data_IF_517278933832
#
_entry.id   IF_517278933832
#
_cell.length_a   1.000
_cell.length_b   1.000
_cell.length_c   1.000
_cell.angle_alpha   90.00
_cell.angle_beta   90.00
_cell.angle_gamma   90.00
#
_symmetry.space_group_name_H-M   'P 1'
#
loop_
_entity.id
_entity.type
_entity.pdbx_description
1 polymer ?
#
# COMPACT_ATOMS: atom_id res chain seq x y z
N UNK A 1 9.38 -18.28 -13.03
CA UNK A 1 8.30 -18.37 -12.44
C UNK A 1 7.30 -17.12 -12.88
N UNK A 2 8.20 -16.03 -13.10
CA UNK A 2 7.51 -14.44 -13.47
C UNK A 2 6.23 -15.11 -14.40
N UNK A 3 6.43 -15.71 -15.48
CA UNK A 3 5.02 -15.59 -16.55
C UNK A 3 4.04 -16.30 -15.82
N UNK A 4 3.97 -16.78 -14.45
CA UNK A 4 3.27 -18.07 -13.70
C UNK A 4 2.48 -17.50 -12.37
N UNK A 5 2.99 -15.92 -12.04
CA UNK A 5 2.77 -15.36 -11.04
C UNK A 5 1.49 -15.11 -10.47
N UNK A 6 0.21 -15.33 -11.43
CA UNK A 6 -0.85 -15.85 -11.41
C UNK A 6 -1.21 -16.68 -10.32
N UNK A 7 -0.58 -17.77 -9.94
CA UNK A 7 -0.44 -19.12 -9.46
C UNK A 7 -0.81 -18.21 -7.63
N UNK A 8 0.49 -17.54 -7.76
CA UNK A 8 -0.03 -17.49 -6.17
C UNK A 8 -0.69 -16.94 -5.58
N UNK A 9 -2.02 -15.73 -6.19
CA UNK A 9 -3.06 -15.32 -5.40
C UNK A 9 -4.02 -16.39 -5.72
N UNK A 10 -4.10 -16.92 -6.64
CA UNK A 10 -4.88 -18.54 -6.82
C UNK A 10 -5.12 -19.49 -6.38
N UNK A 11 -3.64 -19.80 -5.40
CA UNK A 11 -3.26 -20.63 -4.42
C UNK A 11 -4.52 -20.45 -3.29
N UNK A 12 -4.20 -19.05 -2.95
CA UNK A 12 -5.06 -18.14 -1.44
C UNK A 12 -6.55 -18.42 -1.85
N UNK A 13 -7.04 -17.71 -3.26
CA UNK A 13 -8.32 -17.62 -3.65
C UNK A 13 -8.61 -19.48 -3.85
N UNK A 14 -8.62 -20.45 -4.15
CA UNK A 14 -8.72 -22.01 -3.74
C UNK A 14 -8.75 -22.21 -2.21
N UNK A 15 -7.50 -21.93 -1.63
CA UNK A 15 -7.36 -22.11 0.29
C UNK A 15 -8.98 -21.81 0.53
N UNK A 16 -9.49 -20.32 0.56
CA UNK A 16 -10.37 -19.73 0.94
C UNK A 16 -12.24 -20.34 0.38
N UNK A 17 -11.82 -20.93 -0.87
CA UNK A 17 -13.19 -22.17 -1.28
C UNK A 17 -13.10 -23.16 -0.86
N UNK A 18 -12.24 -23.97 -0.05
CA UNK A 18 -11.50 -25.15 0.47
C UNK A 18 -12.14 -25.17 1.48
N UNK A 19 -11.41 -23.84 2.28
CA UNK A 19 -11.81 -23.72 3.64
C UNK A 19 -13.10 -23.90 4.26
N UNK A 20 -14.16 -23.47 3.26
CA UNK A 20 -15.63 -22.85 3.58
C UNK A 20 -16.51 -24.11 3.03
N UNK A 21 -16.07 -24.62 2.32
CA UNK A 21 -16.41 -26.09 1.78
C UNK A 21 -16.39 -27.31 2.64
N UNK A 22 -14.82 -27.85 3.38
CA UNK A 22 -14.81 -28.66 3.94
C UNK A 22 -14.05 -28.39 5.46
N UNK A 23 -13.72 -26.94 5.61
CA UNK A 23 -13.09 -26.50 6.65
C UNK A 23 -13.94 -27.39 8.07
N UNK A 24 -14.98 -27.28 8.21
CA UNK A 24 -15.52 -27.63 9.30
C UNK A 24 -15.38 -28.78 9.54
N UNK A 25 -15.57 -29.82 8.75
CA UNK A 25 -14.98 -31.63 8.28
C UNK A 25 -13.15 -32.24 8.39
N UNK A 26 -12.75 -30.99 9.07
CA UNK A 26 -11.02 -31.33 9.29
C UNK A 26 -10.89 -31.22 10.51
N UNK A 27 -9.82 -31.51 11.19
CA UNK A 27 -9.23 -32.54 12.45
C UNK A 27 -8.94 -30.82 12.82
N UNK A 28 -8.69 -29.60 12.35
CA UNK A 28 -8.15 -28.41 13.26
C UNK A 28 -9.01 -27.26 12.06
N UNK A 29 -10.19 -27.43 11.84
CA UNK A 29 -10.96 -26.56 11.55
C UNK A 29 -10.75 -25.96 10.42
N UNK A 30 -9.68 -26.25 9.39
CA UNK A 30 -9.03 -25.63 8.13
C UNK A 30 -8.17 -24.40 7.80
N UNK A 31 -7.32 -24.42 9.42
CA UNK A 31 -6.17 -23.59 9.74
C UNK A 31 -5.33 -24.14 8.51
N UNK A 32 -4.80 -25.62 8.64
CA UNK A 32 -3.79 -26.52 7.84
C UNK A 32 -3.92 -26.06 6.53
N UNK A 33 -5.21 -25.58 5.85
CA UNK A 33 -5.18 -25.51 4.63
C UNK A 33 -4.29 -24.19 4.24
N UNK A 34 -5.13 -22.93 5.17
CA UNK A 34 -4.69 -21.54 4.98
C UNK A 34 -2.81 -21.57 5.38
N UNK A 35 -2.78 -21.97 6.23
CA UNK A 35 -1.20 -22.12 6.37
C UNK A 35 -0.45 -22.84 5.54
N UNK A 36 -0.46 -23.71 5.08
CA UNK A 36 0.05 -24.54 3.71
C UNK A 36 -0.04 -24.13 2.38
N UNK A 37 -1.36 -22.94 2.29
CA UNK A 37 -1.16 -22.35 1.45
C UNK A 37 -0.44 -21.30 0.99
N UNK A 38 -0.47 -20.42 2.35
CA UNK A 38 0.58 -19.31 2.34
C UNK A 38 1.77 -19.61 2.52
N UNK A 39 2.22 -20.76 2.86
CA UNK A 39 3.50 -21.24 2.88
C UNK A 39 4.37 -21.94 1.41
N UNK A 40 3.30 -22.62 0.76
CA UNK A 40 3.67 -22.30 -0.89
C UNK A 40 3.43 -21.23 -1.21
N UNK A 41 2.80 -19.95 -0.93
CA UNK A 41 2.99 -18.90 -2.03
C UNK A 41 4.27 -18.28 -1.51
N UNK A 42 4.67 -18.41 -0.29
CA UNK A 42 5.75 -17.67 0.47
C UNK A 42 7.19 -17.77 -0.65
N UNK A 43 7.01 -19.49 -0.60
CA UNK A 43 8.15 -20.36 -1.86
C UNK A 43 8.41 -19.51 -3.05
N UNK A 44 7.22 -19.64 -4.06
CA UNK A 44 6.92 -19.04 -4.80
C UNK A 44 7.05 -17.42 -4.80
N UNK A 45 6.83 -16.68 -4.40
CA UNK A 45 7.22 -15.48 -3.79
C UNK A 45 8.67 -15.10 -4.06
N UNK A 46 9.52 -16.21 -3.06
CA UNK A 46 11.19 -15.90 -2.96
C UNK A 46 11.34 -16.63 -4.34
N UNK A 47 10.74 -17.64 -5.00
CA UNK A 47 11.70 -17.74 -6.57
C UNK A 47 11.29 -16.76 -7.03
N UNK A 48 10.26 -15.88 -7.47
CA UNK A 48 10.01 -15.08 -8.08
C UNK A 48 10.76 -14.08 -7.97
N UNK A 49 11.25 -13.75 -6.74
CA UNK A 49 12.40 -12.57 -6.53
C UNK A 49 13.76 -12.96 -7.13
N UNK A 50 13.85 -14.27 -7.12
CA UNK A 50 15.60 -14.71 -7.59
C UNK A 50 15.01 -14.87 -9.66
N UNK A 51 14.13 -15.43 -9.60
CA UNK A 51 13.71 -15.00 -10.98
C UNK A 51 13.78 -13.53 -11.44
N UNK A 52 13.37 -12.78 -10.88
CA UNK A 52 13.55 -11.06 -11.25
C UNK A 52 14.85 -10.63 -10.67
N UNK A 53 15.48 -11.24 -9.69
CA UNK A 53 17.01 -10.76 -9.70
C UNK A 53 18.07 -10.98 -10.98
N UNK A 54 17.81 -12.62 -11.63
CA UNK A 54 18.26 -13.30 -12.45
C UNK A 54 17.78 -12.74 -13.70
N UNK A 55 17.05 -12.08 -14.07
CA UNK A 55 16.25 -10.77 -15.35
C UNK A 55 17.24 -9.59 -14.80
N UNK A 56 17.42 -9.20 -13.61
CA UNK A 56 18.08 -7.86 -13.72
C UNK A 56 19.77 -8.04 -14.07
N UNK A 57 20.50 -8.89 -13.58
CA UNK A 57 21.65 -9.06 -13.83
C UNK A 57 21.70 -10.09 -15.38
N UNK A 58 21.23 -10.59 -15.65
CA UNK A 58 21.20 -11.10 -17.21
C UNK A 58 19.94 -11.25 -18.25
N UNK A 59 20.04 -10.03 -18.04
CA UNK A 59 18.74 -9.27 -19.09
C UNK A 59 18.76 -10.10 -20.63
N UNK A 60 17.40 -10.31 -20.81
CA UNK A 60 17.31 -11.10 -22.24
C UNK A 60 17.77 -10.74 -23.28
N UNK A 61 18.74 -11.17 -24.62
CA UNK A 61 19.26 -10.59 -25.83
C UNK A 61 17.92 -9.78 -26.27
N UNK A 62 18.47 -8.42 -26.78
CA UNK A 62 16.79 -7.65 -27.61
C UNK A 62 17.21 -7.91 -28.91
N UNK A 63 16.01 -8.37 -29.61
CA UNK A 63 16.24 -8.56 -30.71
C UNK A 63 15.89 -6.93 -31.51
N UNK A 64 17.25 -7.02 -32.11
CA UNK A 64 17.15 -5.71 -32.62
C UNK A 64 16.34 -5.16 -34.06
N UNK A 65 15.14 -5.86 -34.07
CA UNK A 65 13.94 -5.61 -35.00
C UNK A 65 13.72 -4.90 -34.67
N UNK A 66 13.20 -4.44 -33.39
CA UNK A 66 12.09 -3.79 -32.81
C UNK A 66 12.91 -2.22 -32.75
N UNK A 67 14.13 -1.68 -32.42
CA UNK A 67 14.81 -0.64 -32.29
C UNK A 67 14.47 0.52 -33.26
N UNK A 68 14.56 0.49 -34.67
CA UNK A 68 14.60 0.88 -35.88
C UNK A 68 13.29 1.58 -35.94
N UNK A 69 12.39 0.78 -35.24
CA UNK A 69 10.29 2.00 -35.16
C UNK A 69 10.57 2.66 -33.67
N UNK A 70 11.17 2.74 -33.15
CA UNK A 70 11.46 4.26 -32.06
C UNK A 70 12.44 5.03 -32.36
N UNK A 71 13.74 4.98 -33.18
CA UNK A 71 14.58 5.77 -33.36
C UNK A 71 14.14 6.85 -34.46
N UNK A 72 13.44 6.27 -35.44
CA UNK A 72 12.75 7.05 -36.59
C UNK A 72 11.69 8.09 -36.01
N UNK A 73 10.95 8.28 -34.97
CA UNK A 73 10.12 9.38 -34.48
C UNK A 73 11.00 10.31 -33.65
N UNK A 74 12.28 10.33 -33.44
CA UNK A 74 13.00 10.82 -32.34
C UNK A 74 13.81 12.23 -33.52
N UNK A 75 14.17 11.51 -34.51
CA UNK A 75 14.77 12.25 -35.69
C UNK A 75 13.79 13.44 -36.62
N UNK A 76 12.99 13.58 -36.70
CA UNK A 76 11.76 14.53 -37.28
C UNK A 76 11.53 16.42 -36.99
N UNK A 77 12.37 16.42 -35.64
CA UNK A 77 11.87 17.40 -34.70
C UNK A 77 13.02 18.16 -34.65
N UNK A 78 13.83 18.56 -35.65
CA UNK A 78 14.85 19.42 -35.30
C UNK A 78 14.94 20.20 -36.64
N UNK A 79 14.14 21.36 -36.49
CA UNK A 79 14.12 22.60 -37.76
C UNK A 79 14.85 23.52 -37.28
N UNK A 80 15.87 24.07 -38.13
CA UNK A 80 17.01 25.21 -37.97
C UNK A 80 16.59 26.42 -37.56
N UNK A 81 17.16 26.95 -36.60
CA UNK A 81 17.55 28.51 -36.13
C UNK A 81 18.66 28.99 -36.69
N UNK A 82 18.62 29.89 -37.83
CA UNK A 82 20.32 30.43 -38.30
C UNK A 82 20.91 31.36 -36.91
N UNK A 83 22.03 31.31 -37.12
CA UNK A 83 22.99 32.51 -36.56
C UNK A 83 23.43 33.68 -37.28
N UNK A 84 23.04 34.42 -36.04
CA UNK A 84 23.96 35.91 -36.50
C UNK A 84 23.89 37.12 -35.22
N UNK A 85 24.53 37.45 -35.00
CA UNK A 85 25.54 38.33 -34.33
C UNK A 85 25.24 39.91 -33.93
N UNK A 86 25.35 40.02 -32.48
CA UNK A 86 26.07 41.53 -32.08
C UNK A 86 26.43 41.40 -31.00
N UNK A 87 27.44 41.97 -30.62
CA UNK A 87 28.57 42.51 -29.38
C UNK A 87 28.05 43.62 -28.41
N UNK A 88 27.81 43.49 -27.10
CA UNK A 88 29.03 44.66 -26.72
C UNK A 88 28.71 44.08 -24.83
N UNK A 89 30.07 44.29 -24.03
CA UNK A 89 30.57 45.40 -23.72
C UNK A 89 30.65 44.96 -21.89
N UNK A 90 31.54 44.88 -21.50
CA UNK A 90 31.64 44.87 -19.65
C UNK A 90 31.57 43.95 -18.47
N UNK A 91 32.85 43.26 -18.34
CA UNK A 91 33.29 43.55 -16.81
C UNK A 91 32.48 43.29 -15.86
N UNK A 92 32.63 42.09 -15.19
CA UNK A 92 33.47 42.18 -13.59
C UNK A 92 34.00 40.41 -13.32
N UNK A 93 35.03 40.41 -13.00
CA UNK A 93 35.88 39.24 -12.85
C UNK A 93 35.73 39.17 -11.18
N UNK A 94 35.63 38.06 -10.58
CA UNK A 94 36.38 37.70 -9.89
C UNK A 94 35.99 35.97 -9.39
N UNK A 95 37.67 35.54 -9.68
CA UNK A 95 37.76 34.40 -9.34
C UNK A 95 37.80 34.03 -7.88
N UNK A 96 38.15 33.08 -7.63
CA UNK A 96 38.42 31.50 -7.82
C UNK A 96 38.12 30.16 -6.65
N UNK A 97 37.51 28.98 -7.37
CA UNK A 97 37.81 27.86 -6.45
C UNK A 97 37.88 27.19 -7.29
N UNK A 98 38.84 26.90 -8.49
CA UNK A 98 39.26 25.43 -8.58
C UNK A 98 39.60 23.67 -7.95
N UNK A 99 38.40 23.28 -8.15
CA UNK A 99 38.74 22.10 -7.31
C UNK A 99 38.86 21.19 -8.80
N UNK A 100 39.51 20.60 -9.20
CA UNK A 100 40.11 19.08 -10.57
C UNK A 100 39.69 18.37 -9.39
N UNK A 101 38.56 17.40 -9.90
CA UNK A 101 38.02 16.21 -9.57
C UNK A 101 37.69 15.23 -11.12
N UNK A 102 39.07 15.11 -10.96
CA UNK A 102 39.69 13.88 -12.05
C UNK A 102 38.85 12.57 -11.30
N UNK A 103 37.33 12.79 -11.85
CA UNK A 103 36.88 11.23 -11.19
C UNK A 103 36.02 10.67 -12.80
N UNK A 104 36.92 9.99 -13.47
CA UNK A 104 35.70 9.18 -14.09
C UNK A 104 34.70 8.36 -13.62
N UNK A 105 33.63 9.00 -13.16
CA UNK A 105 32.43 8.17 -12.71
C UNK A 105 31.57 8.17 -14.21
N UNK A 106 31.96 6.29 -14.65
CA UNK A 106 31.25 5.76 -15.60
C UNK A 106 29.95 6.52 -15.59
N UNK A 107 28.93 7.09 -16.22
CA UNK A 107 27.19 6.87 -16.29
C UNK A 107 27.06 5.58 -16.14
N UNK A 108 26.75 4.68 -15.12
CA UNK A 108 26.39 3.56 -14.93
C UNK A 108 24.45 3.81 -15.81
N UNK A 109 24.36 3.91 -17.11
CA UNK A 109 23.00 3.61 -17.83
C UNK A 109 22.05 2.85 -16.86
N UNK A 110 21.44 3.59 -16.15
CA UNK A 110 20.60 2.42 -15.55
C UNK A 110 19.37 1.64 -16.17
N UNK A 111 20.11 0.40 -16.28
CA UNK A 111 19.41 -0.37 -17.13
C UNK A 111 17.85 -0.67 -17.26
N UNK A 112 16.93 0.02 -17.71
CA UNK A 112 15.03 -0.15 -17.36
C UNK A 112 15.20 -1.61 -17.55
N UNK A 113 15.24 -2.65 -16.77
CA UNK A 113 14.32 -3.75 -16.97
C UNK A 113 12.77 -4.02 -17.10
N UNK A 114 12.37 -4.29 -18.31
CA UNK A 114 11.04 -3.73 -18.78
C UNK A 114 10.02 -5.10 -18.21
N UNK A 115 9.03 -4.67 -17.01
CA UNK A 115 8.00 -5.93 -16.87
C UNK A 115 7.91 -6.88 -17.47
N UNK A 116 7.28 -7.93 -16.77
CA UNK A 116 7.07 -9.33 -17.56
C UNK A 116 5.44 -9.09 -17.25
N UNK A 117 4.93 -8.90 -18.78
CA UNK A 117 3.77 -8.79 -18.53
C UNK A 117 2.84 -10.11 -19.42
N UNK A 118 1.78 -10.40 -17.90
CA UNK A 118 0.97 -11.40 -19.29
C UNK A 118 -0.48 -11.43 -18.90
N UNK A 119 -1.12 -11.34 -20.41
CA UNK A 119 -2.67 -10.74 -20.06
C UNK A 119 -3.57 -11.87 -21.07
N UNK A 120 -4.70 -11.68 -20.48
CA UNK A 120 -5.87 -12.50 -21.71
C UNK A 120 -7.31 -11.29 -21.53
N UNK A 121 -7.76 -11.26 -22.89
CA UNK A 121 -8.63 -10.50 -22.77
C UNK A 121 -10.01 -11.40 -22.43
N UNK A 122 -10.73 -10.43 -21.04
CA UNK A 122 -11.82 -11.18 -20.43
C UNK A 122 -12.81 -10.52 -21.32
N UNK A 123 -13.02 -9.65 -21.60
CA UNK A 123 -14.50 -8.67 -22.52
C UNK A 123 -13.98 -7.86 -23.22
N UNK A 124 -14.48 -7.93 -24.48
CA UNK A 124 -14.40 -6.99 -25.74
C UNK A 124 -15.68 -6.80 -26.04
N UNK A 125 -15.97 -5.37 -26.38
CA UNK A 125 -17.30 -4.16 -27.12
C UNK A 125 -17.05 -3.36 -27.25
N UNK A 126 -17.72 -2.91 -28.28
CA UNK A 126 -17.80 -1.20 -29.28
C UNK A 126 -16.05 -0.73 -29.06
N UNK A 127 -15.28 -1.80 -28.90
CA UNK A 127 -13.54 -0.81 -28.78
C UNK A 127 -12.98 -0.78 -27.65
N UNK A 128 -14.29 -1.47 -26.76
CA UNK A 128 -13.43 -1.58 -25.43
C UNK A 128 -12.71 -2.78 -24.71
N UNK A 129 -11.34 -2.33 -24.74
CA UNK A 129 -10.41 -3.52 -24.34
C UNK A 129 -10.43 -3.65 -22.61
N UNK A 130 -11.16 -5.19 -22.63
CA UNK A 130 -10.90 -5.36 -21.03
C UNK A 130 -10.21 -6.72 -20.89
N UNK A 131 -8.85 -6.36 -20.43
CA UNK A 131 -7.56 -7.57 -20.26
C UNK A 131 -7.86 -7.83 -18.66
N UNK A 132 -7.54 -9.20 -18.46
CA UNK A 132 -6.91 -9.40 -16.82
C UNK A 132 -5.62 -10.41 -16.91
N UNK A 133 -4.99 -9.95 -16.23
CA UNK A 133 -3.39 -10.09 -16.34
C UNK A 133 -2.80 -10.01 -14.91
N UNK A 134 -1.19 -10.06 -14.92
CA UNK A 134 0.02 -10.12 -14.32
C UNK A 134 1.05 -8.67 -14.82
N UNK A 135 1.06 -8.25 -14.28
CA UNK A 135 2.34 -6.64 -14.51
C UNK A 135 3.46 -7.67 -13.07
N UNK A 136 4.48 -8.16 -13.45
CA UNK A 136 5.61 -8.33 -12.80
C UNK A 136 7.15 -7.62 -13.01
N UNK A 137 7.25 -6.82 -12.33
CA UNK A 137 8.41 -6.08 -11.66
C UNK A 137 9.12 -6.09 -10.34
N UNK A 138 10.00 -5.03 -10.22
CA UNK A 138 11.10 -5.23 -9.19
C UNK A 138 9.68 -4.70 -7.26
N UNK A 139 8.73 -4.00 -8.12
CA UNK A 139 8.10 -3.18 -7.15
C UNK A 139 7.06 -4.49 -6.90
N UNK A 140 6.47 -5.30 -7.66
CA UNK A 140 5.76 -6.31 -7.41
C UNK A 140 6.29 -7.41 -6.50
N UNK A 141 7.51 -7.96 -7.19
CA UNK A 141 8.08 -9.14 -6.56
C UNK A 141 8.53 -8.67 -5.11
N UNK A 142 8.77 -7.60 -4.35
CA UNK A 142 9.02 -6.72 -3.14
C UNK A 142 7.99 -7.28 -2.60
N UNK A 143 6.86 -6.98 -3.20
CA UNK A 143 5.53 -6.66 -2.39
C UNK A 143 5.33 -8.40 -2.12
N UNK A 144 5.18 -9.12 -3.30
CA UNK A 144 4.69 -10.34 -3.22
C UNK A 144 5.35 -10.78 -2.20
N UNK A 145 6.71 -11.02 -1.75
CA UNK A 145 7.16 -11.27 -0.66
C UNK A 145 6.79 -10.97 0.63
N UNK A 146 7.07 -9.12 0.51
CA UNK A 146 6.27 -8.69 2.30
C UNK A 146 4.62 -9.46 2.80
N UNK A 147 4.22 -9.27 1.28
CA UNK A 147 2.61 -9.58 1.85
C UNK A 147 2.21 -11.65 2.13
N UNK A 148 3.12 -12.29 1.44
CA UNK A 148 3.41 -13.56 1.22
C UNK A 148 3.90 -14.20 3.29
N UNK A 149 5.31 -13.15 3.55
CA UNK A 149 5.70 -13.50 4.51
C UNK A 149 5.37 -13.19 5.73
N UNK A 150 4.90 -11.86 6.24
CA UNK A 150 3.92 -11.32 6.76
C UNK A 150 2.47 -12.59 7.19
N UNK A 151 1.73 -12.48 6.08
CA UNK A 151 0.62 -13.21 5.89
C UNK A 151 0.96 -14.83 6.79
N UNK A 152 1.92 -15.67 6.33
CA UNK A 152 2.65 -16.75 7.07
C UNK A 152 2.68 -16.67 8.36
N UNK A 153 3.01 -15.44 9.07
CA UNK A 153 3.31 -15.45 10.51
C UNK A 153 2.36 -14.66 11.07
N UNK A 154 0.93 -14.81 10.52
CA UNK A 154 -0.11 -14.25 10.91
C UNK A 154 -0.97 -15.28 11.03
N UNK A 155 -0.97 -16.26 9.88
CA UNK A 155 -1.45 -17.34 9.36
C UNK A 155 -1.54 -18.36 10.66
N UNK A 156 -0.06 -18.54 10.83
CA UNK A 156 0.09 -19.33 12.15
C UNK A 156 -0.26 -18.96 13.60
N UNK A 157 0.74 -17.46 13.63
CA UNK A 157 0.01 -17.21 14.65
C UNK A 157 -1.45 -16.92 15.32
N UNK A 158 -2.27 -17.19 14.52
CA UNK A 158 -3.65 -17.04 14.16
C UNK A 158 -4.55 -18.48 14.59
N UNK A 159 -3.72 -19.51 14.80
CA UNK A 159 -3.71 -20.88 15.24
C UNK A 159 -4.24 -20.89 16.45
N UNK A 160 -3.52 -20.27 17.42
CA UNK A 160 -3.24 -20.40 18.47
C UNK A 160 -4.40 -19.11 19.07
N UNK A 161 -4.36 -18.02 19.05
CA UNK A 161 -4.78 -16.51 19.38
C UNK A 161 -6.43 -17.08 18.87
N UNK A 162 -7.04 -17.65 18.18
CA UNK A 162 -8.40 -18.21 17.96
C UNK A 162 -9.22 -19.83 18.15
N UNK A 163 -7.73 -19.63 18.87
CA UNK A 163 -8.24 -21.39 19.54
C UNK A 163 -9.64 -21.58 20.56
N UNK A 164 -10.22 -22.22 19.75
CA UNK A 164 -11.81 -22.69 20.62
C UNK A 164 -12.81 -21.51 20.26
N UNK A 165 -12.36 -20.63 18.81
CA UNK A 165 -13.78 -19.44 18.67
C UNK A 165 -14.60 -20.43 17.96
N UNK A 166 -16.15 -20.21 18.12
CA UNK A 166 -16.67 -20.63 17.25
C UNK A 166 -16.77 -20.44 15.92
N UNK A 167 -16.54 -19.67 15.13
CA UNK A 167 -16.02 -18.97 14.16
C UNK A 167 -14.64 -19.45 13.21
N UNK A 168 -13.54 -20.27 13.73
CA UNK A 168 -12.50 -20.72 13.64
C UNK A 168 -12.20 -20.60 12.10
N UNK A 169 -13.32 -21.39 11.23
CA UNK A 169 -13.23 -21.81 9.82
C UNK A 169 -13.68 -20.47 8.89
N UNK A 170 -14.54 -19.81 9.30
CA UNK A 170 -14.90 -18.26 8.78
C UNK A 170 -13.53 -17.61 8.96
N UNK A 171 -13.47 -17.37 10.21
CA UNK A 171 -11.73 -16.40 10.09
C UNK A 171 -10.69 -16.75 9.44
N UNK A 172 -10.62 -18.21 9.20
CA UNK A 172 -9.61 -18.39 8.02
C UNK A 172 -9.64 -18.62 6.67
N UNK A 173 -10.80 -18.82 6.41
CA UNK A 173 -11.55 -18.25 5.08
C UNK A 173 -11.13 -17.03 4.73
N UNK A 174 -11.69 -16.03 5.45
CA UNK A 174 -11.66 -14.68 5.70
C UNK A 174 -10.17 -14.14 5.38
N UNK A 175 -9.64 -14.73 6.04
CA UNK A 175 -8.18 -14.09 6.17
C UNK A 175 -7.01 -15.02 4.73
N UNK A 176 -7.30 -15.79 4.67
CA UNK A 176 -7.07 -16.70 3.52
C UNK A 176 -7.43 -15.79 2.07
N UNK A 177 -8.74 -15.18 2.04
CA UNK A 177 -9.22 -14.03 0.66
C UNK A 177 -9.02 -13.08 0.98
N UNK A 178 -8.54 -12.18 2.04
CA UNK A 178 -7.75 -11.48 2.00
C UNK A 178 -6.56 -11.43 1.55
N UNK A 179 -5.72 -12.20 1.90
CA UNK A 179 -4.11 -12.51 1.16
C UNK A 179 -4.19 -12.67 0.14
N UNK A 180 -5.51 -13.47 -0.92
CA UNK A 180 -5.64 -13.23 -2.16
C UNK A 180 -6.04 -12.40 -2.60
N UNK A 181 -6.42 -11.37 -2.29
CA UNK A 181 -6.92 -10.11 -2.56
C UNK A 181 -5.73 -9.26 -2.49
N UNK A 182 -4.97 -8.96 -1.47
CA UNK A 182 -3.86 -8.19 -2.01
C UNK A 182 -2.54 -8.70 -2.54
N UNK A 183 -2.57 -10.23 -3.13
CA UNK A 183 -1.49 -10.40 -3.96
C UNK A 183 -2.38 -10.49 -4.98
N UNK A 184 -3.60 -10.56 -5.07
CA UNK A 184 -3.90 -10.00 -7.03
C UNK A 184 -4.00 -8.83 -6.93
N UNK A 185 -4.22 -7.76 -6.39
CA UNK A 185 -4.29 -6.70 -6.08
C UNK A 185 -2.38 -6.46 -6.56
N UNK A 186 -1.46 -6.78 -6.00
CA UNK A 186 -0.30 -6.12 -6.30
C UNK A 186 0.44 -6.76 -7.62
N UNK A 187 -0.47 -7.89 -8.51
CA UNK A 187 -0.15 -8.19 -9.58
C UNK A 187 -1.06 -7.38 -10.64
N UNK A 188 -1.70 -6.37 -10.71
CA UNK A 188 -2.66 -5.75 -11.27
C UNK A 188 -1.86 -5.11 -12.43
N UNK A 189 -2.23 -5.28 -13.88
CA UNK A 189 -1.45 -4.67 -15.17
C UNK A 189 -2.73 -3.75 -15.14
N UNK A 190 -3.41 -3.45 -14.72
CA UNK A 190 -5.11 -2.50 -15.61
C UNK A 190 -5.39 -2.40 -14.06
N UNK A 191 -6.25 -0.56 -14.24
CA UNK A 191 -6.45 0.08 -13.36
C UNK A 191 -7.90 -0.64 -12.66
N UNK A 192 -8.76 -1.39 -13.60
CA UNK A 192 -9.75 -1.80 -13.69
C UNK A 192 -9.77 -3.47 -12.73
N UNK A 193 -9.01 -3.95 -12.67
CA UNK A 193 -8.09 -5.19 -12.34
C UNK A 193 -7.93 -4.64 -10.42
N UNK A 194 -6.99 -3.66 -10.38
CA UNK A 194 -7.15 -2.29 -8.99
C UNK A 194 -8.30 -2.37 -8.70
N UNK A 195 -9.06 -1.53 -9.24
CA UNK A 195 -10.26 -1.18 -8.10
C UNK A 195 -10.97 -2.54 -7.94
N UNK A 196 -11.06 -3.82 -8.89
CA UNK A 196 -10.98 -5.25 -8.09
C UNK A 196 -10.79 -5.81 -6.76
N UNK A 197 -9.19 -5.32 -7.24
CA UNK A 197 -8.54 -6.04 -5.63
C UNK A 197 -8.83 -4.88 -4.62
N UNK A 198 -8.84 -4.08 -5.00
CA UNK A 198 -8.63 -2.91 -4.15
C UNK A 198 -10.16 -3.03 -3.04
N UNK A 199 -11.52 -3.13 -3.56
CA UNK A 199 -12.89 -3.75 -3.09
C UNK A 199 -12.51 -4.67 -2.13
N UNK A 200 -12.07 -5.83 -3.26
CA UNK A 200 -11.94 -7.10 -2.28
C UNK A 200 -11.48 -7.02 -0.79
N UNK A 201 -9.77 -6.18 -0.91
CA UNK A 201 -9.44 -6.34 0.31
C UNK A 201 -9.82 -5.38 1.39
N UNK A 202 -10.94 -4.66 0.98
CA UNK A 202 -11.96 -3.72 1.71
C UNK A 202 -13.04 -4.59 1.93
N UNK A 203 -13.57 -4.95 1.19
CA UNK A 203 -15.10 -6.85 1.91
C UNK A 203 -14.22 -7.28 3.16
N UNK A 204 -12.94 -7.74 2.54
CA UNK A 204 -12.23 -8.99 3.80
C UNK A 204 -12.38 -8.12 5.20
N UNK A 205 -11.76 -7.05 4.88
CA UNK A 205 -11.07 -6.16 5.89
C UNK A 205 -12.78 -5.69 7.05
N UNK A 206 -13.87 -5.58 6.52
CA UNK A 206 -14.90 -5.71 7.06
C UNK A 206 -15.31 -6.91 7.60
N UNK A 207 -15.52 -8.06 7.09
CA UNK A 207 -15.08 -9.38 8.09
C UNK A 207 -14.32 -9.47 8.95
N UNK A 208 -13.55 -9.13 8.48
CA UNK A 208 -12.27 -9.96 9.66
C UNK A 208 -12.30 -8.76 11.06
N UNK A 209 -12.71 -7.55 10.70
CA UNK A 209 -12.43 -6.37 11.59
C UNK A 209 -13.97 -6.53 12.58
N UNK A 210 -15.14 -6.80 12.12
CA UNK A 210 -16.20 -7.28 12.67
C UNK A 210 -16.52 -8.86 12.70
N UNK A 211 -15.27 -9.65 13.20
CA UNK A 211 -15.02 -11.12 13.32
C UNK A 211 -15.91 -11.60 14.83
N UNK A 212 -16.10 -10.70 15.38
CA UNK A 212 -16.94 -10.59 16.86
C UNK A 212 -18.25 -9.80 16.96
N UNK A 213 -18.67 -9.78 15.75
CA UNK A 213 -20.53 -9.28 14.94
C UNK A 213 -21.34 -9.26 16.23
N UNK A 214 -21.44 -10.00 17.72
CA UNK A 214 -22.07 -10.09 18.48
C UNK A 214 -22.20 -9.17 19.40
N UNK A 215 -20.79 -8.60 19.37
CA UNK A 215 -20.42 -6.90 20.31
C UNK A 215 -20.77 -6.06 19.67
N UNK A 216 -22.36 -5.14 19.52
CA UNK A 216 -22.37 -4.07 19.07
C UNK A 216 -21.31 -3.20 18.85
N UNK A 217 -20.67 -3.26 19.67
CA UNK A 217 -19.15 -2.13 19.55
C UNK A 217 -18.07 -2.96 18.21
N UNK A 218 -17.87 -3.89 18.08
CA UNK A 218 -17.41 -4.43 16.83
C UNK A 218 -18.11 -3.87 15.75
N UNK A 219 -19.33 -4.59 16.03
CA UNK A 219 -20.18 -4.07 14.71
C UNK A 219 -19.83 -2.66 14.14
N UNK A 220 -20.10 -1.62 14.84
CA UNK A 220 -20.18 -0.48 14.56
C UNK A 220 -18.62 0.04 14.59
N UNK A 221 -17.87 -0.57 14.46
CA UNK A 221 -16.32 -0.71 14.47
C UNK A 221 -16.10 -0.83 12.99
N UNK A 222 -16.84 -2.17 12.30
CA UNK A 222 -16.54 -2.58 11.17
C UNK A 222 -17.17 -1.61 10.31
N UNK A 223 -18.87 -1.23 10.47
CA UNK A 223 -19.43 -0.07 9.44
C UNK A 223 -18.97 0.81 9.13
N UNK A 224 -17.96 1.78 10.55
CA UNK A 224 -17.01 2.70 10.33
C UNK A 224 -16.37 2.53 9.22
N UNK A 225 -15.51 1.62 9.85
CA UNK A 225 -14.31 1.11 8.61
C UNK A 225 -14.58 0.82 7.48
N UNK A 226 -15.90 0.33 6.98
CA UNK A 226 -16.41 -0.12 5.71
C UNK A 226 -16.70 1.29 4.89
N UNK A 227 -17.56 1.88 5.70
CA UNK A 227 -18.02 3.26 5.06
C UNK A 227 -17.37 4.42 4.86
N UNK A 228 -16.34 4.92 5.91
CA UNK A 228 -14.95 5.78 5.47
C UNK A 228 -14.20 5.76 4.47
N UNK A 229 -14.04 4.22 4.41
CA UNK A 229 -13.31 3.79 3.27
C UNK A 229 -14.41 3.70 1.39
N UNK A 230 -15.13 3.38 1.78
CA UNK A 230 -16.14 3.73 0.65
C UNK A 230 -16.21 5.44 -0.03
N UNK A 231 -16.04 5.82 1.20
CA UNK A 231 -16.48 8.03 1.11
C UNK A 231 -14.98 7.78 -0.03
N UNK A 232 -13.87 7.52 0.51
CA UNK A 232 -12.71 7.51 -0.21
C UNK A 232 -12.24 6.82 -1.75
N UNK A 233 -13.39 5.71 -1.68
CA UNK A 233 -13.33 4.67 -2.97
C UNK A 233 -14.24 5.33 -4.13
N UNK A 234 -14.85 6.34 -3.77
CA UNK A 234 -15.79 7.08 -4.49
C UNK A 234 -14.39 8.07 -5.58
N UNK A 235 -13.19 8.68 -4.71
CA UNK A 235 -12.40 9.38 -5.21
C UNK A 235 -11.44 8.77 -6.17
N UNK A 236 -11.27 7.24 -5.78
CA UNK A 236 -10.51 6.46 -6.39
C UNK A 236 -11.18 5.67 -7.82
N UNK A 237 -12.90 5.51 -7.60
CA UNK A 237 -13.31 5.91 -8.81
C UNK A 237 -13.01 6.91 -9.88
N UNK A 238 -13.60 7.92 -9.70
CA UNK A 238 -13.58 9.43 -10.31
C UNK A 238 -12.27 9.40 -10.71
N UNK A 239 -11.03 9.36 -9.68
CA UNK A 239 -9.80 9.05 -10.67
C UNK A 239 -9.46 8.20 -11.60
N UNK A 240 -9.80 7.25 -11.24
CA UNK A 240 -9.26 5.96 -12.39
C UNK A 240 -10.56 6.39 -13.45
N UNK A 241 -11.47 6.95 -13.76
CA UNK A 241 -12.75 7.42 -14.57
C UNK A 241 -11.75 8.54 -15.47
N UNK A 242 -10.98 9.31 -15.03
CA UNK A 242 -10.36 10.50 -15.22
C UNK A 242 -9.34 10.31 -16.56
N UNK A 243 -8.81 9.35 -15.90
CA UNK A 243 -7.58 8.66 -16.55
C UNK A 243 -7.95 7.84 -17.53
N UNK A 244 -8.93 6.65 -17.91
CA UNK A 244 -9.46 6.48 -18.67
C UNK A 244 -9.56 7.32 -19.90
N UNK A 245 -10.72 8.26 -19.40
CA UNK A 245 -10.83 8.66 -20.26
C UNK A 245 -9.67 9.60 -20.81
N UNK A 246 -9.06 10.35 -20.71
CA UNK A 246 -7.64 11.49 -20.88
C UNK A 246 -6.53 10.17 -21.88
N UNK A 247 -6.57 8.90 -21.39
CA UNK A 247 -5.75 8.22 -22.03
C UNK A 247 -5.76 7.55 -23.02
N UNK A 248 -7.08 7.72 -23.87
CA UNK A 248 -7.64 7.46 -24.79
C UNK A 248 -8.81 5.74 -24.94
N UNK A 249 -9.38 5.86 -23.92
CA UNK A 249 -10.05 4.93 -23.14
C UNK A 249 -8.98 3.50 -22.93
N UNK A 250 -7.89 3.46 -22.64
CA UNK A 250 -7.41 2.12 -21.88
C UNK A 250 -7.16 2.07 -20.81
N UNK A 251 -7.49 0.80 -19.89
CA UNK A 251 -7.16 0.52 -18.60
C UNK A 251 -5.85 -0.04 -18.26
N UNK A 252 -4.85 -0.02 -19.27
CA UNK A 252 -3.50 -0.31 -19.25
C UNK A 252 -2.87 0.52 -18.22
N UNK A 253 -2.11 0.26 -17.12
CA UNK A 253 -1.05 0.77 -16.49
C UNK A 253 0.19 1.33 -16.94
N UNK A 254 0.74 0.99 -17.78
CA UNK A 254 1.74 0.93 -18.33
C UNK A 254 1.91 2.18 -19.04
N UNK A 255 0.50 1.98 -20.47
CA UNK A 255 0.05 3.27 -21.22
C UNK A 255 -0.24 4.05 -20.56
N UNK A 256 -0.95 3.95 -19.72
CA UNK A 256 -1.27 5.17 -19.17
C UNK A 256 -0.33 6.57 -18.46
N UNK A 257 1.11 5.25 -17.75
CA UNK A 257 2.29 5.82 -17.65
C UNK A 257 3.20 6.52 -18.78
N UNK A 258 3.27 5.80 -20.01
CA UNK A 258 3.88 6.25 -20.83
C UNK A 258 3.28 7.59 -21.72
N UNK A 259 1.99 7.90 -21.40
CA UNK A 259 1.27 8.87 -21.97
C UNK A 259 1.20 10.23 -21.23
N UNK A 260 1.56 9.36 -19.94
CA UNK A 260 1.67 11.13 -18.81
C UNK A 260 2.98 11.17 -18.80
N UNK A 261 4.00 10.90 -19.22
CA UNK A 261 5.63 10.91 -19.49
C UNK A 261 5.72 11.52 -20.36
N UNK A 262 5.16 11.62 -21.41
CA UNK A 262 5.24 12.52 -22.84
C UNK A 262 4.18 13.29 -22.82
N UNK A 263 3.47 13.94 -22.17
CA UNK A 263 2.87 14.84 -21.77
C UNK A 263 1.55 14.72 -22.67
N UNK A 264 1.10 13.52 -23.54
CA UNK A 264 0.12 13.69 -23.98
C UNK A 264 -1.41 14.08 -23.36
N UNK A 265 -1.21 13.74 -21.80
CA UNK A 265 -2.31 13.36 -20.91
C UNK A 265 -2.38 14.79 -20.53
N UNK A 266 -3.25 15.41 -20.65
CA UNK A 266 -3.40 17.26 -20.36
C UNK A 266 -2.98 17.23 -18.71
N UNK A 267 -2.00 18.27 -18.11
CA UNK A 267 -1.69 18.79 -16.79
C UNK A 267 -3.20 18.70 -16.30
N UNK A 268 -4.36 19.33 -16.56
CA UNK A 268 -5.27 19.55 -15.84
C UNK A 268 -6.11 17.96 -15.22
N UNK A 269 -6.08 17.33 -16.30
CA UNK A 269 -6.70 15.95 -15.84
C UNK A 269 -5.65 14.95 -15.10
N UNK A 270 -4.56 15.25 -15.59
CA UNK A 270 -3.42 14.30 -14.01
C UNK A 270 -3.62 14.91 -12.83
N UNK A 271 -3.88 15.99 -12.87
CA UNK A 271 -4.32 16.80 -11.45
C UNK A 271 -5.55 16.69 -11.03
N UNK A 272 -6.18 16.64 -11.77
CA UNK A 272 -7.67 15.96 -10.91
C UNK A 272 -7.91 14.02 -10.83
N UNK A 273 -7.31 13.42 -11.43
CA UNK A 273 -6.70 12.23 -11.14
C UNK A 273 -6.05 11.96 -9.86
N UNK A 274 -4.94 13.05 -9.64
CA UNK A 274 -4.21 12.78 -8.48
C UNK A 274 -5.10 13.14 -7.47
N UNK A 275 -5.53 13.83 -7.35
CA UNK A 275 -5.98 14.55 -6.17
C UNK A 275 -7.16 13.68 -5.72
N UNK A 276 -8.36 13.06 -7.04
CA UNK A 276 -9.25 12.11 -6.92
C UNK A 276 -8.56 10.91 -5.94
N UNK A 277 -7.28 10.16 -6.43
CA UNK A 277 -6.82 9.28 -6.48
C UNK A 277 -6.10 9.45 -4.61
N UNK A 278 -5.70 10.62 -4.17
CA UNK A 278 -4.93 10.89 -2.58
C UNK A 278 -6.26 10.54 -2.51
N UNK A 279 -7.45 10.82 -2.71
CA UNK A 279 -8.97 10.78 -1.56
C UNK A 279 -8.97 9.38 -1.01
N UNK A 280 -8.39 8.10 -1.95
CA UNK A 280 -8.41 6.76 -1.88
C UNK A 280 -7.54 6.65 -0.83
N UNK A 281 -5.99 7.05 -1.21
CA UNK A 281 -5.14 7.01 -0.45
C UNK A 281 -5.00 7.03 1.30
N UNK A 282 -5.69 8.27 1.31
CA UNK A 282 -6.45 8.85 2.65
C UNK A 282 -7.16 8.35 3.25
N UNK A 283 -7.92 7.05 2.38
CA UNK A 283 -9.21 5.96 3.38
C UNK A 283 -8.89 5.19 3.59
N UNK A 284 -8.10 4.29 2.82
CA UNK A 284 -7.11 2.92 2.71
C UNK A 284 -5.74 2.98 3.61
N UNK A 285 -4.90 3.88 3.66
CA UNK A 285 -4.23 4.42 4.04
C UNK A 285 -4.31 5.01 5.60
N UNK A 286 -5.42 5.37 6.02
CA UNK A 286 -5.77 5.62 7.17
C UNK A 286 -4.80 6.67 7.44
N UNK A 287 -4.83 7.77 6.43
CA UNK A 287 -4.08 9.25 6.74
C UNK A 287 -5.18 10.21 7.04
N UNK A 288 -4.85 11.49 7.44
CA UNK A 288 -5.39 12.43 7.56
C UNK A 288 -6.12 13.27 6.15
N UNK A 289 -7.57 12.84 5.67
CA UNK A 289 -8.63 13.40 6.76
C UNK A 289 -9.49 12.38 7.40
N UNK A 290 -9.13 10.96 6.74
CA UNK A 290 -10.04 9.81 6.28
C UNK A 290 -9.79 8.87 7.28
N UNK A 291 -9.02 9.32 8.68
CA UNK A 291 -7.80 8.06 9.22
C UNK A 291 -8.65 8.04 10.68
N UNK A 292 -9.73 8.09 10.85
CA UNK A 292 -11.02 8.05 11.88
C UNK A 292 -11.66 6.59 12.51
N UNK A 293 -10.88 6.01 11.36
CA UNK A 293 -11.44 4.20 10.92
C UNK A 293 -10.68 3.38 11.98
N UNK A 294 -9.56 4.31 11.50
CA UNK A 294 -8.39 3.02 12.21
C UNK A 294 -8.08 2.61 13.11
N UNK A 295 -8.23 3.35 14.41
CA UNK A 295 -8.39 3.54 16.07
C UNK A 295 -9.44 2.04 15.94
N UNK A 296 -10.40 2.09 15.40
CA UNK A 296 -11.37 1.25 16.14
C UNK A 296 -11.51 0.23 14.96
N UNK A 297 -10.93 0.19 13.77
CA UNK A 297 -10.37 -1.31 13.38
C UNK A 297 -9.90 -2.18 14.46
N UNK A 298 -9.28 -1.67 15.30
CA UNK A 298 -8.67 -2.73 16.51
C UNK A 298 -9.64 -3.17 17.55
N UNK A 299 -10.70 -3.49 17.43
CA UNK A 299 -11.95 -4.17 17.74
C UNK A 299 -11.88 -5.84 16.79
N UNK A 300 -11.09 -5.72 15.47
CA UNK A 300 -10.85 -7.26 14.96
C UNK A 300 -9.61 -8.07 15.62
N UNK A 301 -9.55 -9.02 15.97
CA UNK A 301 -8.51 -10.04 16.55
C UNK A 301 -7.14 -9.50 16.37
N UNK A 302 -6.58 -9.20 16.89
CA UNK A 302 -5.04 -8.72 17.03
C UNK A 302 -4.41 -9.35 15.58
N UNK A 303 -4.09 -10.58 15.28
CA UNK A 303 -3.38 -11.03 14.03
C UNK A 303 -4.14 -10.51 13.12
N UNK A 304 -5.87 -10.20 12.98
CA UNK A 304 -5.86 -9.01 11.66
C UNK A 304 -5.20 -7.77 11.47
N UNK A 305 -5.31 -7.03 12.74
CA UNK A 305 -4.45 -5.94 13.26
C UNK A 305 -3.12 -5.99 12.42
N UNK A 306 -2.32 -7.01 13.24
CA UNK A 306 -0.88 -7.06 12.49
C UNK A 306 -0.76 -7.00 10.83
N UNK A 307 -1.69 -7.61 10.25
CA UNK A 307 -2.08 -8.07 8.52
C UNK A 307 -2.10 -6.60 8.01
N UNK A 308 -3.51 -5.95 8.97
CA UNK A 308 -4.10 -4.90 8.16
C UNK A 308 -3.11 -3.46 8.07
N UNK A 309 -2.24 -3.36 9.06
CA UNK A 309 -1.16 -2.13 9.30
C UNK A 309 -0.14 -2.50 8.51
N UNK A 310 0.00 -3.85 8.71
CA UNK A 310 1.61 -3.91 8.02
C UNK A 310 2.35 -4.46 6.74
N UNK A 311 1.38 -5.38 6.34
CA UNK A 311 1.66 -5.69 5.03
C UNK A 311 0.15 -5.41 3.60
N UNK A 312 -0.98 -5.34 4.32
CA UNK A 312 -2.00 -5.10 3.11
C UNK A 312 -2.75 -4.09 2.95
N UNK A 313 -3.53 -3.32 3.52
CA UNK A 313 -5.02 -2.26 3.26
C UNK A 313 -4.70 -1.12 3.53
N UNK A 314 -3.63 -0.39 4.38
CA UNK A 314 -2.66 0.60 4.31
C UNK A 314 -1.51 0.99 3.81
N UNK A 315 -1.08 -0.30 2.77
CA UNK A 315 0.08 -0.61 2.08
C UNK A 315 0.05 -0.15 0.73
N UNK A 316 -1.69 -1.05 0.87
CA UNK A 316 -2.84 -0.50 -1.25
C UNK A 316 -2.42 0.62 -1.73
N UNK A 317 -2.96 1.84 -0.40
CA UNK A 317 -2.92 3.19 -1.05
C UNK A 317 -1.70 3.31 -1.35
N UNK A 318 -0.59 3.63 -0.82
CA UNK A 318 1.07 3.79 -1.13
C UNK A 318 1.14 2.75 -2.49
N UNK A 319 1.07 1.64 -2.47
CA UNK A 319 1.56 0.59 -3.43
C UNK A 319 0.87 1.40 -4.51
N UNK A 320 -0.89 1.29 -5.05
CA UNK A 320 -1.14 2.44 -6.10
C UNK A 320 -0.29 3.74 -6.58
N UNK A 321 0.16 4.70 -5.42
CA UNK A 321 0.63 5.75 -6.05
C UNK A 321 2.02 5.24 -6.16
N UNK A 322 3.10 4.36 -5.87
CA UNK A 322 4.23 3.68 -7.05
C UNK A 322 3.87 3.56 -8.24
N UNK A 323 2.75 2.54 -8.47
CA UNK A 323 2.24 2.38 -9.65
C UNK A 323 1.88 3.30 -10.35
N UNK A 324 1.39 4.65 -10.34
CA UNK A 324 0.61 5.25 -10.74
C UNK A 324 1.58 6.55 -10.69
N UNK A 325 3.05 6.23 -10.31
CA UNK A 325 3.98 7.39 -9.90
C UNK A 325 3.88 8.50 -10.84
N UNK A 326 4.31 8.27 -12.06
CA UNK A 326 4.54 9.37 -12.93
C UNK A 326 3.00 10.31 -13.52
N UNK A 327 1.45 10.14 -12.91
CA UNK A 327 0.14 10.12 -12.59
C UNK A 327 0.44 11.41 -11.66
N UNK A 328 0.83 11.10 -10.24
CA UNK A 328 0.91 11.97 -9.65
C UNK A 328 2.36 12.59 -9.72
N UNK A 329 3.27 12.85 -10.24
CA UNK A 329 4.46 13.38 -10.30
C UNK A 329 3.96 14.55 -11.46
N UNK A 330 3.73 14.27 -12.46
CA UNK A 330 3.08 15.59 -12.96
C UNK A 330 1.87 16.32 -13.21
N UNK A 331 0.70 15.03 -12.80
CA UNK A 331 -0.45 16.14 -12.12
C UNK A 331 -0.34 16.74 -11.19
N UNK A 332 0.74 16.60 -10.01
CA UNK A 332 0.71 17.45 -8.36
C UNK A 332 1.85 18.57 -9.02
N UNK A 333 3.09 18.11 -10.14
CA UNK A 333 3.81 18.89 -10.71
C UNK A 333 5.34 18.69 -9.36
N UNK A 334 5.21 17.76 -8.73
CA UNK A 334 6.14 17.06 -7.63
C UNK A 334 7.87 18.13 -7.86
N UNK A 335 8.43 17.73 -9.31
CA UNK A 335 9.63 18.40 -9.70
C UNK A 335 9.57 19.64 -9.78
N UNK A 336 8.37 20.82 -9.90
CA UNK A 336 8.74 22.23 -10.24
C UNK A 336 7.19 22.69 -9.56
N UNK A 337 6.84 22.97 -9.05
CA UNK A 337 5.86 22.88 -7.84
C UNK A 337 5.87 22.88 -6.56
N UNK A 338 6.06 24.03 -5.54
CA UNK A 338 5.94 24.21 -4.02
C UNK A 338 4.62 24.07 -4.15
N UNK A 339 3.49 24.06 -4.65
CA UNK A 339 2.36 24.10 -4.51
C UNK A 339 1.70 22.78 -3.44
N UNK A 340 1.68 23.43 -2.07
CA UNK A 340 1.21 22.59 -0.98
C UNK A 340 -0.13 22.58 -1.23
N UNK A 341 -0.86 21.49 -1.35
CA UNK A 341 -2.30 21.63 -0.91
C UNK A 341 -2.70 21.97 0.53
N UNK A 342 -1.87 21.83 1.64
CA UNK A 342 -1.94 22.22 2.61
C UNK A 342 -1.84 23.97 2.32
N UNK A 343 -1.43 24.72 1.94
CA UNK A 343 -1.14 25.91 1.82
C UNK A 343 -2.49 26.18 1.30
N UNK A 344 -3.22 25.67 -0.09
CA UNK A 344 -4.25 26.02 -0.30
C UNK A 344 -5.55 25.93 0.99
N UNK A 345 -5.23 24.52 1.78
CA UNK A 345 -6.16 24.47 2.91
C UNK A 345 -5.74 25.55 4.00
N UNK A 346 -4.78 25.65 4.12
CA UNK A 346 -4.73 27.01 5.75
C UNK A 346 -4.90 27.76 4.82
N UNK A 347 -4.95 28.56 3.44
CA UNK A 347 -5.67 30.33 2.73
C UNK A 347 -6.68 29.68 3.30
N UNK A 348 -7.80 28.54 2.93
CA UNK A 348 -8.95 28.54 3.35
C UNK A 348 -9.46 28.32 4.85
N UNK A 349 -8.78 27.50 5.48
CA UNK A 349 -9.06 27.34 7.37
C UNK A 349 -8.58 29.03 7.76
N UNK A 350 -7.98 29.68 7.47
CA UNK A 350 -7.14 31.12 7.88
C UNK A 350 -6.49 30.42 8.94
N UNK A 351 -5.56 29.75 8.65
CA UNK A 351 -4.52 29.32 9.82
C UNK A 351 -3.03 29.08 9.22
N UNK A 352 -1.70 29.38 9.60
CA UNK A 352 -0.70 29.15 9.12
C UNK A 352 -0.65 27.85 8.96
N UNK A 353 0.66 27.45 7.72
CA UNK A 353 0.72 26.15 7.29
C UNK A 353 0.92 25.39 7.98
N UNK A 354 1.75 25.77 9.16
CA UNK A 354 2.46 24.98 10.23
C UNK A 354 1.30 24.39 11.31
N UNK A 355 0.09 24.41 11.38
CA UNK A 355 -1.17 24.47 11.91
C UNK A 355 -1.50 23.71 11.32
N UNK A 356 -1.97 23.66 9.86
CA UNK A 356 -2.55 22.60 8.97
C UNK A 356 -2.07 21.24 9.02
N UNK A 357 -0.56 21.73 8.99
CA UNK A 357 0.45 20.16 9.42
C UNK A 357 1.70 20.19 8.40
N UNK A 358 2.66 19.70 8.62
CA UNK A 358 3.82 19.90 7.19
C UNK A 358 3.60 18.18 6.39
N UNK A 359 3.32 19.15 4.98
CA UNK A 359 2.93 17.69 4.06
C UNK A 359 4.46 17.65 3.52
N UNK A 360 6.03 18.67 4.04
CA UNK A 360 7.08 18.15 3.50
C UNK A 360 7.48 16.47 3.58
N UNK A 361 7.59 16.10 2.57
CA UNK A 361 7.63 14.55 2.20
C UNK A 361 8.79 15.12 2.13
N UNK A 362 10.21 15.56 2.78
CA UNK A 362 11.57 14.84 2.44
C UNK A 362 12.06 13.58 2.79
N UNK A 363 12.18 12.98 2.04
CA UNK A 363 13.06 11.70 2.28
C UNK A 363 14.11 12.21 3.35
N UNK A 364 14.69 11.22 4.39
CA UNK A 364 13.66 10.11 4.67
C UNK A 364 13.14 9.91 6.51
N UNK A 365 12.13 9.65 6.26
CA UNK A 365 11.20 9.72 7.50
C UNK A 365 11.28 10.77 8.74
N UNK A 366 10.05 10.95 8.76
CA UNK A 366 9.56 11.54 10.09
C UNK A 366 7.78 11.32 10.10
N UNK A 367 6.95 10.62 10.53
CA UNK A 367 5.66 10.60 10.81
C UNK A 367 5.92 12.29 11.89
N UNK A 368 4.80 12.67 11.43
CA UNK A 368 4.48 14.16 12.27
C UNK A 368 3.67 13.55 13.72
N UNK A 369 4.08 13.69 14.75
CA UNK A 369 4.00 12.85 15.98
C UNK A 369 2.34 14.03 16.24
N UNK A 370 1.05 13.29 16.27
CA UNK A 370 0.08 14.60 16.41
C UNK A 370 0.14 14.52 17.65
N UNK A 371 1.04 14.70 18.61
CA UNK A 371 0.87 15.35 20.09
C UNK A 371 0.57 16.96 19.84
N UNK A 372 0.87 17.61 18.60
CA UNK A 372 0.15 18.94 18.23
C UNK A 372 -0.94 19.07 18.07
N UNK A 373 -1.99 18.64 17.41
CA UNK A 373 -3.44 18.99 17.49
C UNK A 373 -4.26 18.89 18.21
N UNK A 374 -3.58 17.58 18.82
CA UNK A 374 -4.45 17.63 20.12
C UNK A 374 -3.69 18.46 21.17
N UNK A 375 -5.12 19.67 21.76
CA UNK A 375 -4.77 20.47 23.02
C UNK A 375 -4.86 19.56 24.25
N UNK A 376 -4.06 20.48 25.40
CA UNK A 376 -3.89 19.29 26.27
C UNK A 376 -4.80 19.12 27.28
N UNK A 377 -6.08 19.29 26.83
CA UNK A 377 -7.37 18.64 27.35
C UNK A 377 -7.48 16.90 26.70
N UNK A 378 -6.78 15.92 27.10
CA UNK A 378 -7.12 14.78 27.18
C UNK A 378 -8.48 14.01 28.18
N UNK A 379 -9.37 14.12 27.33
CA UNK A 379 -10.73 12.69 28.62
C UNK A 379 -10.94 11.19 28.38
N UNK A 380 -11.20 10.94 29.29
CA UNK A 380 -11.60 9.44 29.32
C UNK A 380 -11.98 9.26 28.02
N UNK A 381 -12.42 9.41 26.82
CA UNK A 381 -12.97 8.92 25.92
C UNK A 381 -11.73 8.96 24.57
N UNK A 382 -10.77 9.94 25.24
CA UNK A 382 -9.69 9.48 23.99
C UNK A 382 -8.30 8.94 24.68
N UNK A 383 -8.44 8.29 25.45
CA UNK A 383 -7.78 7.61 26.46
C UNK A 383 -8.36 6.18 27.20
N UNK A 384 -9.12 5.00 26.50
CA UNK A 384 -9.59 4.56 26.71
C UNK A 384 -8.81 3.03 27.14
N UNK A 385 -8.93 2.91 28.66
CA UNK A 385 -8.19 1.97 28.95
C UNK A 385 -8.83 0.49 28.89
N UNK A 386 -7.75 -0.19 27.74
CA UNK A 386 -7.97 -1.43 27.14
C UNK A 386 -7.51 -2.80 28.16
N UNK A 387 -8.13 -3.92 28.37
CA UNK A 387 -8.01 -4.61 29.34
C UNK A 387 -7.66 -6.16 28.71
N UNK A 388 -6.67 -6.92 29.05
CA UNK A 388 -6.74 -8.14 28.25
C UNK A 388 -7.69 -9.11 29.06
N UNK A 389 -8.45 -10.49 28.52
CA UNK A 389 -9.04 -10.95 28.80
C UNK A 389 -8.39 -11.78 29.92
N UNK A 390 -7.07 -11.73 30.29
CA UNK A 390 -6.74 -12.17 31.73
C UNK A 390 -6.44 -11.25 32.76
N UNK A 391 -7.16 -9.87 32.59
CA UNK A 391 -6.87 -8.72 33.29
C UNK A 391 -7.54 -9.12 34.90
N UNK A 392 -8.93 -9.70 34.71
CA UNK A 392 -9.95 -10.48 35.98
C UNK A 392 -8.91 -11.57 36.57
N UNK A 393 -8.36 -12.04 35.68
CA UNK A 393 -7.62 -13.49 36.77
C UNK A 393 -5.89 -12.37 37.73
N UNK A 394 -5.85 -11.95 36.63
CA UNK A 394 -4.44 -10.86 36.89
C UNK A 394 -4.72 -10.10 38.43
N UNK A 395 -5.75 -9.48 38.27
CA UNK A 395 -6.42 -8.61 39.76
C UNK A 395 -6.62 -9.75 40.76
N UNK A 396 -6.75 -10.46 40.67
CA UNK A 396 -7.56 -11.48 41.53
C UNK A 396 -6.41 -12.01 42.17
N UNK A 397 -4.95 -12.64 41.12
CA UNK A 397 -3.61 -13.24 41.32
C UNK A 397 -2.98 -11.82 41.84
N UNK A 398 -3.18 -10.59 42.13
CA UNK A 398 -2.82 -9.19 43.32
C UNK A 398 -1.86 -8.48 41.73
N UNK A 399 -1.58 -8.73 40.74
CA UNK A 399 -1.07 -8.03 39.45
C UNK A 399 -0.68 -6.90 39.66
N UNK A 400 0.36 -6.24 39.77
CA UNK A 400 0.55 -4.99 39.67
C UNK A 400 0.77 -5.03 38.08
N UNK A 401 0.29 -3.24 38.12
CA UNK A 401 -0.66 -3.13 36.24
C UNK A 401 0.52 -2.27 35.60
N UNK A 402 0.66 -1.95 34.61
CA UNK A 402 1.43 -0.65 33.90
C UNK A 402 0.79 -0.16 32.80
N UNK A 403 0.31 1.60 32.01
CA UNK A 403 0.01 1.25 31.25
C UNK A 403 1.21 1.66 30.13
N UNK A 404 0.76 0.86 28.89
CA UNK A 404 1.73 1.04 28.18
C UNK A 404 0.67 1.33 26.34
N UNK A 405 0.92 2.53 26.44
CA UNK A 405 -0.13 3.49 25.42
C UNK A 405 -1.44 3.66 26.24
N UNK A 406 -2.86 2.87 25.32
CA UNK A 406 -3.94 2.69 25.79
C UNK A 406 -4.24 0.90 26.38
N UNK A 407 -3.40 0.34 26.72
CA UNK A 407 -3.35 -1.01 27.35
C UNK A 407 -3.03 -0.87 28.67
N UNK A 408 -3.92 -1.49 29.55
CA UNK A 408 -3.11 -2.26 30.84
C UNK A 408 -2.98 -3.09 30.66
N UNK A 409 -1.55 -3.24 31.06
CA UNK A 409 -0.99 -4.58 30.94
C UNK A 409 -0.24 -5.56 32.21
N UNK A 410 -0.34 -6.67 32.79
CA UNK A 410 0.23 -6.83 34.24
C UNK A 410 1.82 -6.67 33.74
N UNK A 411 2.37 -5.99 34.78
CA UNK A 411 3.85 -5.59 34.66
C UNK A 411 4.62 -6.82 35.64
N UNK A 412 3.82 -7.12 36.84
CA UNK A 412 4.49 -7.73 38.25
C UNK A 412 3.39 -8.64 38.49
N UNK A 413 3.97 -9.48 39.34
CA UNK A 413 3.37 -10.55 40.26
C UNK A 413 4.39 -10.00 41.50
N UNK A 414 4.31 -8.81 42.69
CA UNK A 414 4.90 -9.05 43.51
C UNK A 414 4.60 -9.49 45.01
N UNK A 415 5.43 -10.09 45.04
CA UNK A 415 5.43 -11.03 47.22
C UNK A 415 5.65 -10.30 47.52
N UNK A 416 4.66 -10.55 48.89
CA UNK A 416 4.52 -9.41 49.81
C UNK A 416 6.40 -9.29 50.43
N UNK A 417 6.35 -7.95 50.55
CA UNK A 417 7.73 -7.47 50.69
C UNK A 417 8.93 -7.47 49.83
N UNK A 418 8.62 -7.55 48.26
CA UNK A 418 9.29 -7.88 47.31
C UNK A 418 9.12 -6.45 46.03
N UNK A 419 10.43 -5.65 46.00
CA UNK A 419 10.46 -4.55 45.48
C UNK A 419 9.66 -5.15 44.31
N UNK A 420 9.15 -4.22 43.37
CA UNK A 420 8.79 -4.09 41.82
C UNK A 420 10.22 -4.54 40.76
N UNK A 421 11.05 -3.61 40.85
CA UNK A 421 11.94 -4.36 40.56
C UNK A 421 12.74 -5.75 40.38
N UNK A 422 12.68 -6.51 41.71
CA UNK A 422 12.83 -7.85 41.88
C UNK A 422 11.65 -8.34 41.53
N UNK A 423 11.00 -8.02 41.68
CA UNK A 423 9.51 -8.89 41.15
C UNK A 423 9.51 -8.77 39.36
N UNK A 424 10.08 -7.97 38.65
CA UNK A 424 10.33 -8.06 37.30
C UNK A 424 11.50 -8.68 37.07
N UNK A 425 12.46 -8.40 37.57
CA UNK A 425 13.64 -9.14 37.40
C UNK A 425 13.26 -10.95 37.97
N UNK A 426 12.47 -11.50 38.27
CA UNK A 426 12.20 -12.60 38.25
C UNK A 426 10.89 -13.39 37.41
#
# INVERSE_FOLDING_TARGET
MLTHAFIIPLIMAVSFLVILAVGKRLPRGGSEIGIAAVAVCFVLALASGYGWYDRTNHPPEVDHATEEAHATGEAAAGEQVDEDEAAADDEHADEAAAGEDDGHGSEEAHHVVPPVIRNVTWFQHDGVVVTVGTMVDGLTVMMLIVVTFISLLVHVYSSDYVAGDRRYTHYYGFLSLFTASMLMFVLTENTLQLIVGWELVGLCSFALIGHWWEEKPNSDAALKAFLTNRVGDVGLLVGMITLYFSAGGTFDITTINTLANSGEISHTALLVASLCLITAVMSKSGQFILHTWLPDAMAGPTPVSALIHAATMVVAGIYMVARLYPVFWHGLSIGSSNVNALAVVADHLGKPIPEVGLTTFRQPYTPVTFGTIAGTSRGELFDPVRRTPCDAWAQAAGAMFEDVGSWKRTLCFPRSSETVHAAVAR
#
